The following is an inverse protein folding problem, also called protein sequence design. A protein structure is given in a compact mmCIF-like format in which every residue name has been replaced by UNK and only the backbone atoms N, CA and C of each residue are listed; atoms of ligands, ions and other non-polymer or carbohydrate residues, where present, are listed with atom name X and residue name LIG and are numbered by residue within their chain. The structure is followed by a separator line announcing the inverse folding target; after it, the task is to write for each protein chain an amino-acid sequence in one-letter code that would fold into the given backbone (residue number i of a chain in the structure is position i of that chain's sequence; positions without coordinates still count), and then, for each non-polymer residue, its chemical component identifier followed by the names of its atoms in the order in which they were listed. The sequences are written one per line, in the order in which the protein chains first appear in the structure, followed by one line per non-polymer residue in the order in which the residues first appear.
data_IF_340406908898
#
_entry.id   IF_340406908898
#
_cell.length_a   1.000
_cell.length_b   1.000
_cell.length_c   1.000
_cell.angle_alpha   90.00
_cell.angle_beta   90.00
_cell.angle_gamma   90.00
#
_symmetry.space_group_name_H-M   'P 1'
#
loop_
_entity.id
_entity.type
_entity.pdbx_description
1 polymer ?
#
# COMPACT_ATOMS: atom_id res chain seq x y z
N UNK A 1 -24.27 -14.98 7.61
CA UNK A 1 -22.87 -14.04 7.69
C UNK A 1 -21.68 -14.86 7.79
N UNK A 2 -21.75 -16.68 8.19
CA UNK A 2 -20.34 -17.41 8.81
C UNK A 2 -19.10 -16.82 7.34
N UNK A 3 -19.70 -18.09 6.49
CA UNK A 3 -18.54 -18.11 5.48
C UNK A 3 -18.12 -17.03 4.63
N UNK A 4 -18.85 -16.62 4.19
CA UNK A 4 -18.90 -15.08 3.79
C UNK A 4 -18.01 -14.05 4.61
N UNK A 5 -18.34 -13.50 5.39
CA UNK A 5 -17.70 -12.96 6.58
C UNK A 5 -16.37 -13.28 6.78
N UNK A 6 -16.34 -14.76 7.08
CA UNK A 6 -14.96 -15.35 7.36
C UNK A 6 -14.06 -15.09 6.16
N UNK A 7 -14.09 -15.14 5.02
CA UNK A 7 -13.39 -15.05 3.66
C UNK A 7 -13.33 -13.48 2.98
N UNK A 8 -14.37 -12.81 3.38
CA UNK A 8 -13.68 -11.28 3.62
C UNK A 8 -12.53 -10.69 4.20
N UNK A 9 -12.89 -11.82 5.63
CA UNK A 9 -11.83 -10.86 6.72
C UNK A 9 -9.96 -11.38 6.28
N UNK A 10 -10.46 -12.92 5.54
CA UNK A 10 -9.47 -13.56 5.11
C UNK A 10 -8.47 -12.88 3.94
N UNK A 11 -9.16 -12.18 3.32
CA UNK A 11 -8.51 -11.65 1.87
C UNK A 11 -8.56 -10.92 2.25
N UNK A 12 -8.99 -9.00 2.95
CA UNK A 12 -8.43 -8.48 4.18
C UNK A 12 -6.79 -8.35 4.44
N UNK A 13 -6.84 -9.42 5.44
CA UNK A 13 -5.63 -9.84 5.73
C UNK A 13 -4.73 -10.51 4.63
N UNK A 14 -4.88 -11.15 3.46
CA UNK A 14 -4.10 -11.24 2.73
C UNK A 14 -3.54 -9.76 1.61
N UNK A 15 -4.71 -9.08 1.66
CA UNK A 15 -4.12 -7.95 1.00
C UNK A 15 -3.34 -7.02 1.95
N UNK A 16 -3.35 -7.02 3.38
CA UNK A 16 -2.64 -6.22 4.17
C UNK A 16 -1.51 -6.77 4.49
N UNK A 17 -1.20 -7.91 4.60
CA UNK A 17 -0.06 -8.58 4.77
C UNK A 17 0.69 -8.03 2.97
N UNK A 18 0.18 -8.02 1.54
CA UNK A 18 0.46 -7.85 0.69
C UNK A 18 1.30 -6.31 0.85
N UNK A 19 0.72 -5.68 1.40
CA UNK A 19 0.87 -4.31 1.19
C UNK A 19 1.86 -4.22 2.32
N UNK A 20 1.89 -4.55 3.23
CA UNK A 20 3.21 -4.35 4.42
C UNK A 20 4.43 -5.08 3.46
N UNK A 21 4.72 -6.31 2.91
CA UNK A 21 5.80 -6.99 2.42
C UNK A 21 6.08 -5.62 0.71
N UNK A 22 4.81 -5.32 0.24
CA UNK A 22 5.50 -4.18 -1.05
C UNK A 22 5.98 -3.08 -0.54
N UNK A 23 5.63 -2.51 0.74
CA UNK A 23 6.31 -1.18 0.99
C UNK A 23 7.47 -1.67 2.03
N UNK A 24 7.95 -2.79 2.43
CA UNK A 24 9.05 -3.30 3.07
C UNK A 24 9.96 -3.45 1.56
N UNK A 25 9.70 -3.85 0.50
CA UNK A 25 10.75 -3.94 -0.67
C UNK A 25 10.80 -2.77 -0.88
N UNK A 26 10.10 -1.87 -1.28
CA UNK A 26 9.83 -0.27 -1.50
C UNK A 26 11.51 0.48 -0.23
N UNK A 27 12.84 0.02 -0.30
CA UNK A 27 13.53 0.96 0.39
C UNK A 27 13.89 2.28 -0.51
N UNK A 28 13.90 3.27 0.22
CA UNK A 28 14.15 4.60 0.18
C UNK A 28 15.55 4.87 -0.51
N UNK A 29 15.94 5.13 -1.60
CA UNK A 29 17.35 5.24 -2.95
C UNK A 29 18.02 5.87 -1.89
N UNK A 30 18.30 7.02 -0.87
CA UNK A 30 19.22 7.22 -0.24
C UNK A 30 18.81 7.87 0.91
N UNK A 31 20.28 7.91 1.92
CA UNK A 31 19.55 7.75 3.33
C UNK A 31 19.87 9.05 4.18
N UNK A 32 19.10 8.65 5.23
CA UNK A 32 18.81 9.68 6.58
C UNK A 32 18.81 11.30 6.52
N UNK A 33 19.02 11.92 5.82
CA UNK A 33 19.26 13.09 5.68
C UNK A 33 17.97 14.02 5.24
N UNK A 34 17.18 13.19 4.66
CA UNK A 34 16.07 14.05 4.08
C UNK A 34 14.26 14.32 4.40
N UNK A 35 14.94 13.98 5.73
CA UNK A 35 13.41 13.84 7.03
C UNK A 35 13.41 15.73 7.25
N UNK A 36 13.61 16.50 6.18
CA UNK A 36 13.67 17.74 6.29
C UNK A 36 13.40 18.02 4.48
N UNK A 37 13.11 17.92 3.95
CA UNK A 37 13.03 18.33 2.65
C UNK A 37 13.98 18.96 2.00
N UNK A 38 15.13 18.59 1.81
CA UNK A 38 16.05 19.34 0.93
C UNK A 38 17.01 18.34 -0.11
N UNK A 39 17.17 18.71 -0.88
CA UNK A 39 16.45 20.12 -1.78
C UNK A 39 16.78 19.93 -3.32
N UNK A 40 16.27 20.47 -4.16
CA UNK A 40 15.47 20.72 -5.66
C UNK A 40 16.69 20.01 -6.92
N UNK A 41 17.20 18.83 -6.61
CA UNK A 41 17.87 17.74 -7.23
C UNK A 41 17.28 16.79 -8.20
N UNK A 42 16.14 16.56 -7.26
CA UNK A 42 15.41 14.82 -7.83
C UNK A 42 14.01 15.22 -8.35
N UNK A 43 13.79 16.70 -8.65
CA UNK A 43 12.66 16.97 -9.59
C UNK A 43 12.28 16.24 -10.97
N UNK A 44 13.31 15.68 -11.54
CA UNK A 44 13.16 15.08 -12.97
C UNK A 44 14.21 13.45 -12.35
N UNK A 45 14.71 13.26 -11.74
CA UNK A 45 14.80 12.00 -11.46
C UNK A 45 14.00 10.84 -10.98
N UNK A 46 12.58 11.45 -10.41
CA UNK A 46 11.74 10.30 -10.11
C UNK A 46 11.12 9.74 -11.45
N UNK A 47 11.38 10.28 -12.66
CA UNK A 47 10.79 10.04 -13.84
C UNK A 47 11.34 8.49 -14.54
N UNK A 48 11.06 7.39 -13.76
CA UNK A 48 10.82 6.15 -14.80
C UNK A 48 11.22 4.53 -13.77
N UNK A 49 12.11 4.71 -12.77
CA UNK A 49 12.51 3.45 -12.46
C UNK A 49 12.00 2.67 -11.12
N UNK A 50 10.86 3.50 -10.60
CA UNK A 50 10.28 2.42 -9.35
C UNK A 50 8.48 2.40 -9.88
N UNK A 51 8.12 2.79 -11.07
CA UNK A 51 6.88 3.09 -11.38
C UNK A 51 5.77 1.55 -10.96
N UNK A 52 6.58 0.27 -11.20
CA UNK A 52 5.54 -0.49 -11.13
C UNK A 52 5.17 -1.25 -9.79
N UNK A 53 6.57 -0.88 -8.62
CA UNK A 53 5.67 -1.57 -7.43
C UNK A 53 5.10 -0.23 -6.55
N UNK A 54 5.36 0.75 -6.84
CA UNK A 54 4.63 1.89 -6.39
C UNK A 54 3.16 2.00 -7.52
N UNK A 55 2.73 1.67 -8.33
CA UNK A 55 1.67 1.53 -8.98
C UNK A 55 0.49 0.00 -8.51
N UNK A 56 1.52 -1.03 -7.71
CA UNK A 56 0.87 -2.23 -7.46
C UNK A 56 0.47 -2.02 -5.94
N UNK A 57 1.00 -0.95 -5.19
CA UNK A 57 1.17 -0.24 -3.63
C UNK A 57 -0.42 0.46 -3.80
N UNK A 58 -0.61 1.63 -4.80
CA UNK A 58 -1.62 2.44 -5.00
C UNK A 58 -2.67 1.56 -5.26
N UNK A 59 -2.82 0.80 -6.11
CA UNK A 59 -4.07 -0.67 -5.68
C UNK A 59 -4.45 -1.47 -4.88
N UNK A 60 -3.55 -1.88 -4.40
CA UNK A 60 -3.42 -2.87 -3.06
C UNK A 60 -3.87 -1.57 -2.07
N UNK A 61 -3.74 -0.32 -1.94
CA UNK A 61 -4.20 0.59 -0.81
C UNK A 61 -5.30 1.12 -0.79
N UNK A 62 -5.97 1.03 -2.14
CA UNK A 62 -7.16 1.81 -2.88
C UNK A 62 -8.57 0.30 -2.26
N UNK A 63 -7.53 -1.03 -2.54
CA UNK A 63 -8.49 -2.12 -2.64
C UNK A 63 -8.54 -2.32 -0.93
N UNK A 64 -7.58 -2.34 0.19
CA UNK A 64 -7.81 -2.24 1.11
C UNK A 64 -8.58 -0.93 1.77
N UNK A 65 -8.54 0.06 1.48
CA UNK A 65 -9.41 1.17 2.09
C UNK A 65 -10.78 0.95 1.57
N UNK A 66 -11.04 0.17 0.91
CA UNK A 66 -12.68 -0.16 0.31
C UNK A 66 -13.56 -1.23 0.62
N UNK A 67 -12.28 -2.37 0.80
CA UNK A 67 -12.71 -3.23 2.51
C UNK A 67 -12.87 -3.23 3.36
N UNK A 68 -12.21 -1.80 4.25
CA UNK A 68 -12.56 -1.64 5.30
C UNK A 68 -13.61 -1.11 5.52
N UNK A 69 -14.28 -0.56 4.11
CA UNK A 69 -15.16 0.03 4.30
C UNK A 69 -16.54 -0.95 4.60
N UNK A 70 -16.64 -1.86 3.84
CA UNK A 70 -17.56 -2.98 3.00
C UNK A 70 -17.34 -3.40 4.24
N UNK A 71 -16.57 -4.26 4.94
CA UNK A 71 -16.40 -5.29 6.39
C UNK A 71 -17.31 -4.40 7.46
N UNK A 72 -16.45 -3.29 7.67
CA UNK A 72 -17.15 -1.81 8.61
C UNK A 72 -18.85 -1.97 8.33
N UNK A 73 -19.78 -1.87 6.94
CA UNK A 73 -21.07 -1.64 6.62
C UNK A 73 -21.75 -3.20 6.53
N UNK A 74 -20.97 -4.17 7.05
CA UNK A 74 -21.96 -5.74 6.78
C UNK A 74 -22.33 -5.79 8.09
N UNK A 75 -23.97 -5.88 8.21
CA UNK A 75 -24.13 -6.29 9.69
C UNK A 75 -24.00 -7.65 9.73
N UNK A 76 -23.61 -7.90 11.55
CA UNK A 76 -23.67 -9.41 12.18
C UNK A 76 -24.91 -10.58 11.97
#
# INVERSE_FOLDING_TARGET
MGILYTLLILLYLAIAAGLVWVVLLQEPKQGGGDILGGGATDLFAARGVTGGLYRVTIWLGAAFLVLSVIINKIPR
#
